data_IF_723162481364
#
_entry.id   IF_723162481364
#
_cell.length_a   1.000
_cell.length_b   1.000
_cell.length_c   1.000
_cell.angle_alpha   90.00
_cell.angle_beta   90.00
_cell.angle_gamma   90.00
#
_symmetry.space_group_name_H-M   'P 1'
#
loop_
_entity.id
_entity.type
_entity.pdbx_description
1 polymer ?
#
# COMPACT_ATOMS: atom_id res chain seq x y z
N UNK A 1 -55.86 18.39 -60.44
CA UNK A 1 -55.56 19.49 -59.91
C UNK A 1 -56.48 20.49 -58.74
N UNK A 2 -56.30 20.27 -57.47
CA UNK A 2 -56.32 20.96 -56.32
C UNK A 2 -55.42 20.96 -55.16
N UNK A 3 -54.18 21.64 -55.13
CA UNK A 3 -53.42 21.98 -53.99
C UNK A 3 -54.16 22.30 -52.53
N UNK A 4 -54.28 21.61 -51.80
CA UNK A 4 -54.45 22.10 -49.97
C UNK A 4 -53.08 22.31 -49.78
N UNK A 5 -52.72 23.82 -49.72
CA UNK A 5 -51.68 24.62 -48.67
C UNK A 5 -52.30 24.62 -47.11
N UNK A 6 -51.29 24.56 -46.57
CA UNK A 6 -51.34 25.47 -45.37
C UNK A 6 -49.72 25.37 -44.71
N UNK A 7 -49.30 26.95 -44.50
CA UNK A 7 -47.91 27.38 -43.98
C UNK A 7 -47.65 27.13 -42.32
N UNK A 8 -46.99 26.94 -42.12
CA UNK A 8 -46.13 26.70 -40.33
C UNK A 8 -46.43 27.27 -39.42
N UNK A 9 -46.64 26.87 -38.26
CA UNK A 9 -46.53 27.31 -36.93
C UNK A 9 -45.37 27.85 -36.33
N UNK A 10 -44.42 28.94 -36.81
CA UNK A 10 -43.67 29.19 -35.48
C UNK A 10 -43.81 28.94 -34.09
N UNK A 11 -43.55 28.16 -33.39
CA UNK A 11 -43.68 28.11 -31.78
C UNK A 11 -42.32 28.86 -31.39
N UNK A 12 -42.64 30.00 -30.29
CA UNK A 12 -41.64 30.46 -30.01
C UNK A 12 -40.90 29.79 -29.14
N UNK A 13 -39.48 30.41 -29.36
CA UNK A 13 -38.25 29.87 -28.39
C UNK A 13 -38.28 30.38 -26.93
N UNK A 14 -38.60 29.83 -26.07
CA UNK A 14 -38.54 29.95 -24.94
C UNK A 14 -37.23 29.99 -23.85
N UNK A 15 -36.28 30.82 -23.88
CA UNK A 15 -35.11 31.45 -23.47
C UNK A 15 -35.19 30.31 -21.61
N UNK A 16 -34.96 29.40 -21.56
CA UNK A 16 -34.90 28.99 -20.47
C UNK A 16 -33.06 28.98 -19.78
N UNK A 17 -33.24 29.88 -18.84
CA UNK A 17 -31.76 30.23 -18.29
C UNK A 17 -31.70 28.68 -17.20
N UNK A 18 -30.43 27.72 -17.95
CA UNK A 18 -29.69 26.61 -17.20
C UNK A 18 -28.44 27.41 -16.61
N UNK A 19 -28.63 26.56 -14.84
CA UNK A 19 -27.23 27.24 -14.20
C UNK A 19 -26.41 26.59 -14.76
N UNK A 20 -25.15 27.27 -14.68
CA UNK A 20 -23.59 27.04 -15.21
C UNK A 20 -23.57 25.92 -14.45
N UNK A 21 -22.44 25.13 -15.46
CA UNK A 21 -22.27 23.53 -15.18
C UNK A 21 -21.12 23.72 -13.98
N UNK A 22 -21.51 23.32 -12.91
CA UNK A 22 -20.72 23.23 -11.13
C UNK A 22 -19.93 22.40 -11.93
N UNK A 23 -18.84 23.02 -11.61
CA UNK A 23 -17.44 22.00 -11.59
C UNK A 23 -17.38 20.67 -11.31
N UNK A 24 -16.89 19.70 -12.62
CA UNK A 24 -17.00 17.90 -11.90
C UNK A 24 -16.00 17.68 -11.16
N UNK A 25 -16.88 17.47 -9.90
CA UNK A 25 -15.47 17.03 -8.67
C UNK A 25 -14.94 15.61 -9.02
N UNK A 26 -14.67 16.15 -9.97
CA UNK A 26 -13.61 14.41 -10.45
C UNK A 26 -13.63 13.62 -8.97
N UNK A 27 -13.55 12.10 -9.20
CA UNK A 27 -13.54 11.48 -7.48
C UNK A 27 -12.65 11.24 -8.03
N UNK A 28 -12.13 11.16 -6.49
CA UNK A 28 -10.70 11.20 -5.94
C UNK A 28 -10.78 9.91 -6.45
N UNK A 29 -9.40 9.94 -6.99
CA UNK A 29 -9.15 8.17 -7.75
C UNK A 29 -8.56 7.60 -6.30
N UNK A 30 -9.03 7.31 -5.75
CA UNK A 30 -9.05 6.51 -4.40
C UNK A 30 -8.47 4.86 -5.62
N UNK A 31 -6.74 4.93 -5.50
CA UNK A 31 -6.26 3.83 -5.54
C UNK A 31 -6.60 2.63 -5.26
N UNK A 32 -7.27 1.95 -5.17
CA UNK A 32 -7.95 0.55 -4.77
C UNK A 32 -6.04 0.16 -4.32
N UNK A 33 -5.77 -0.04 -3.29
CA UNK A 33 -4.34 -1.27 -2.79
C UNK A 33 -5.30 -2.52 -3.82
N UNK A 34 -5.33 -3.52 -4.46
CA UNK A 34 -5.33 -4.41 -4.76
C UNK A 34 -4.35 -5.22 -3.49
N UNK A 35 -5.15 -6.27 -2.58
CA UNK A 35 -4.25 -6.73 -1.45
C UNK A 35 -3.35 -8.01 -2.51
N UNK A 36 -2.22 -7.81 -2.80
CA UNK A 36 -1.45 -8.32 -3.22
C UNK A 36 -1.89 -9.93 -2.52
N UNK A 37 -2.03 -11.07 -3.48
CA UNK A 37 -2.23 -12.00 -2.91
C UNK A 37 -1.21 -12.79 -2.24
N UNK A 38 -1.05 -13.62 -1.02
CA UNK A 38 -0.17 -13.70 -0.29
C UNK A 38 0.59 -14.66 -1.07
N UNK A 39 1.83 -14.74 -1.75
CA UNK A 39 2.97 -15.99 -2.93
C UNK A 39 3.05 -16.46 -1.50
N UNK A 40 2.94 -17.74 -1.34
CA UNK A 40 2.92 -18.88 -1.21
C UNK A 40 3.91 -19.33 -0.92
N UNK A 41 5.42 -18.71 -1.49
CA UNK A 41 6.53 -18.93 -1.26
C UNK A 41 7.59 -19.32 -0.07
N UNK A 42 7.44 -20.14 0.03
CA UNK A 42 8.12 -20.68 1.40
C UNK A 42 9.71 -19.42 1.47
N UNK A 43 9.86 -18.71 2.39
CA UNK A 43 10.96 -18.05 3.55
C UNK A 43 12.12 -18.16 2.83
N UNK A 44 12.59 -18.15 2.17
CA UNK A 44 14.22 -18.17 1.51
C UNK A 44 15.11 -17.92 2.65
N UNK A 45 16.28 -18.66 2.60
CA UNK A 45 17.18 -17.70 3.42
C UNK A 45 18.07 -16.66 2.18
N UNK A 46 18.02 -16.09 1.48
CA UNK A 46 17.80 -14.93 0.59
C UNK A 46 17.18 -13.85 1.19
N UNK A 47 16.12 -14.12 1.32
CA UNK A 47 14.47 -13.80 1.76
C UNK A 47 15.35 -12.85 3.12
N UNK A 48 15.82 -13.33 4.00
CA UNK A 48 15.67 -13.52 5.58
C UNK A 48 17.08 -12.29 5.71
N UNK A 49 17.97 -12.85 4.48
CA UNK A 49 19.54 -11.92 3.93
C UNK A 49 19.10 -10.07 3.38
N UNK A 50 18.28 -10.45 2.79
CA UNK A 50 17.94 -8.87 2.11
C UNK A 50 17.03 -8.50 3.40
N UNK A 51 16.26 -8.63 4.46
CA UNK A 51 15.78 -8.35 5.16
C UNK A 51 16.92 -8.03 6.48
N UNK A 52 17.19 -8.63 6.85
CA UNK A 52 18.31 -8.79 7.80
C UNK A 52 19.28 -7.78 7.46
N UNK A 53 19.76 -6.83 6.05
CA UNK A 53 20.30 -6.07 5.45
C UNK A 53 19.42 -4.88 5.78
N UNK A 54 18.03 -4.95 5.42
CA UNK A 54 17.33 -3.44 5.62
C UNK A 54 17.09 -2.88 7.20
N UNK A 55 16.71 -4.13 8.00
CA UNK A 55 16.55 -3.95 9.46
C UNK A 55 18.11 -2.96 10.18
N UNK A 56 19.04 -3.48 9.81
CA UNK A 56 20.08 -2.83 9.96
C UNK A 56 20.24 -1.72 9.60
N UNK A 57 20.12 -1.65 8.30
CA UNK A 57 20.57 -0.21 7.49
C UNK A 57 19.96 0.93 8.23
N UNK A 58 18.41 0.41 8.53
CA UNK A 58 17.02 0.83 9.46
C UNK A 58 17.43 1.57 10.57
N UNK A 59 18.24 1.10 11.35
CA UNK A 59 18.48 0.79 12.35
C UNK A 59 17.75 0.12 13.45
N UNK A 60 16.76 -0.46 12.80
CA UNK A 60 15.71 -1.09 13.50
C UNK A 60 16.16 -2.20 14.74
N UNK A 61 17.54 -2.55 13.68
CA UNK A 61 18.09 -3.53 15.07
C UNK A 61 19.85 -3.32 14.90
N UNK A 62 20.77 -3.74 15.54
CA UNK A 62 22.05 -3.81 15.72
C UNK A 62 22.76 -4.28 14.64
N UNK A 63 22.10 -5.68 15.32
CA UNK A 63 22.90 -6.70 14.14
C UNK A 63 22.03 -7.65 13.70
N UNK A 64 22.09 -8.56 12.61
CA UNK A 64 21.30 -9.70 12.33
C UNK A 64 22.45 -10.30 11.35
N UNK A 65 22.74 -11.40 12.03
CA UNK A 65 24.02 -12.07 10.85
C UNK A 65 23.31 -13.67 11.12
N UNK A 66 23.63 -14.26 9.69
CA UNK A 66 23.60 -15.69 9.60
C UNK A 66 24.56 -16.21 10.13
N UNK A 67 24.88 -17.67 10.66
CA UNK A 67 26.28 -18.30 11.35
C UNK A 67 25.70 -19.36 9.85
N UNK A 68 27.32 -19.80 9.84
CA UNK A 68 27.38 -21.00 9.28
C UNK A 68 26.38 -22.15 9.41
N UNK A 69 26.32 -22.55 10.95
CA UNK A 69 24.85 -23.72 11.38
C UNK A 69 23.66 -23.42 10.87
N UNK A 70 23.18 -22.29 9.77
CA UNK A 70 22.37 -22.09 9.17
C UNK A 70 21.07 -20.89 10.28
N UNK A 71 21.43 -20.68 11.49
CA UNK A 71 20.79 -19.78 12.60
C UNK A 71 21.25 -18.34 12.45
N UNK A 72 20.24 -17.67 13.19
CA UNK A 72 20.54 -16.14 12.87
C UNK A 72 20.22 -15.64 14.36
N UNK A 73 21.96 -14.80 14.38
CA UNK A 73 22.40 -14.39 15.60
C UNK A 73 21.42 -12.66 15.34
N UNK A 74 20.41 -11.89 16.43
CA UNK A 74 19.62 -10.83 16.50
C UNK A 74 19.77 -9.85 17.62
N UNK A 75 20.34 -9.08 17.13
CA UNK A 75 20.92 -7.90 18.37
C UNK A 75 19.88 -6.90 18.21
N UNK A 76 19.50 -6.24 19.05
CA UNK A 76 18.20 -5.22 19.41
C UNK A 76 18.69 -4.08 18.98
N UNK A 77 20.30 -4.23 20.07
CA UNK A 77 20.86 -2.59 20.82
C UNK A 77 22.17 -3.46 21.37
N UNK A 78 23.15 -2.28 20.87
CA UNK A 78 24.55 -2.60 20.78
C UNK A 78 25.02 -3.25 21.89
N UNK A 79 24.48 -3.14 23.24
CA UNK A 79 24.59 -3.86 24.74
C UNK A 79 23.88 -5.01 24.68
N UNK A 80 22.69 -4.94 24.02
CA UNK A 80 21.59 -6.08 24.64
C UNK A 80 21.90 -7.59 24.27
N UNK A 81 21.05 -7.89 24.71
CA UNK A 81 20.81 -9.59 24.98
C UNK A 81 21.14 -10.26 23.20
N UNK A 82 21.71 -10.64 22.98
CA UNK A 82 21.40 -11.50 21.56
C UNK A 82 20.85 -12.57 21.48
N UNK A 83 20.06 -12.89 20.47
CA UNK A 83 18.70 -13.70 20.21
C UNK A 83 18.84 -14.69 19.27
N UNK A 84 18.74 -15.96 19.50
CA UNK A 84 19.19 -17.04 18.09
C UNK A 84 17.89 -17.10 17.48
N UNK A 85 17.80 -16.88 16.53
CA UNK A 85 16.42 -17.98 15.21
C UNK A 85 16.87 -18.83 14.56
N UNK A 86 16.12 -19.68 14.73
CA UNK A 86 16.52 -21.22 14.09
C UNK A 86 16.13 -21.23 12.53
N UNK A 87 15.25 -19.90 11.92
CA UNK A 87 15.00 -20.20 10.72
C UNK A 87 14.81 -19.16 10.56
N UNK A 88 14.78 -18.93 8.18
CA UNK A 88 14.72 -17.23 7.55
C UNK A 88 13.48 -16.96 8.07
N UNK A 89 12.42 -17.91 8.30
CA UNK A 89 10.63 -17.52 8.45
C UNK A 89 10.65 -16.78 9.90
N UNK A 90 11.52 -16.96 10.94
CA UNK A 90 11.71 -16.23 12.27
C UNK A 90 12.15 -14.85 12.17
N UNK A 91 13.08 -14.72 11.42
CA UNK A 91 13.85 -13.07 10.72
C UNK A 91 12.41 -12.49 10.02
N UNK A 92 11.77 -13.46 9.21
CA UNK A 92 10.57 -12.78 8.56
C UNK A 92 9.50 -12.15 9.21
N UNK A 93 9.00 -12.89 10.36
CA UNK A 93 8.29 -12.74 11.42
C UNK A 93 8.76 -11.39 11.97
N UNK A 94 10.27 -11.87 12.11
CA UNK A 94 10.27 -9.91 12.67
C UNK A 94 10.59 -9.18 12.61
N UNK A 95 10.56 -9.37 11.14
CA UNK A 95 10.41 -8.09 10.09
C UNK A 95 9.16 -7.62 9.93
N UNK A 96 8.02 -8.21 9.72
CA UNK A 96 6.55 -8.28 10.38
C UNK A 96 6.18 -7.77 11.09
N UNK A 97 6.45 -7.92 12.36
CA UNK A 97 6.01 -7.81 13.89
C UNK A 97 6.69 -6.12 13.99
N UNK A 98 7.55 -5.82 13.57
CA UNK A 98 8.36 -4.42 13.53
C UNK A 98 7.71 -3.46 12.58
N UNK A 99 7.31 -4.20 11.14
CA UNK A 99 6.45 -2.80 10.23
C UNK A 99 4.69 -2.63 10.68
N UNK A 100 4.23 -4.18 11.33
CA UNK A 100 3.19 -3.85 12.10
C UNK A 100 3.50 -2.24 13.33
N UNK A 101 4.28 -2.86 14.02
CA UNK A 101 4.25 -1.72 15.48
C UNK A 101 4.12 -0.22 14.66
N UNK A 102 5.25 -0.24 13.22
CA UNK A 102 5.55 1.24 13.08
C UNK A 102 4.23 1.52 12.08
N UNK A 103 3.47 0.90 11.50
CA UNK A 103 2.25 0.88 11.03
C UNK A 103 0.99 1.39 11.85
N UNK A 104 1.16 0.87 13.11
CA UNK A 104 -0.26 1.16 14.02
C UNK A 104 0.35 2.10 15.10
N UNK A 105 1.44 2.86 15.39
CA UNK A 105 1.62 4.12 15.87
C UNK A 105 1.83 5.35 14.90
N UNK A 106 1.71 5.16 13.62
CA UNK A 106 1.63 6.15 12.59
C UNK A 106 0.19 6.64 12.39
N UNK A 107 -0.66 5.14 13.14
CA UNK A 107 -2.40 5.50 12.30
C UNK A 107 -2.75 6.20 13.65
N UNK A 108 -2.85 5.70 15.07
CA UNK A 108 -3.13 6.91 15.95
C UNK A 108 -3.01 8.01 15.87
N UNK A 109 -2.00 9.05 15.16
CA UNK A 109 -1.05 10.22 15.25
C UNK A 109 -2.37 10.73 14.29
N UNK A 110 -3.62 10.25 13.41
CA UNK A 110 -4.50 10.79 12.23
C UNK A 110 -5.64 11.05 12.74
#
# INVERSE_FOLDING_TARGET
>A
MRLNSAKPQLKARTRKGGPVPRRATAPVRRYAVTPHPPRSSQPTTADADAWADVLVRRQLLHAVVLTPTGQWLVQDRPNGPVRVLASPADVLALAATIQQRTRSTRSESR
#
